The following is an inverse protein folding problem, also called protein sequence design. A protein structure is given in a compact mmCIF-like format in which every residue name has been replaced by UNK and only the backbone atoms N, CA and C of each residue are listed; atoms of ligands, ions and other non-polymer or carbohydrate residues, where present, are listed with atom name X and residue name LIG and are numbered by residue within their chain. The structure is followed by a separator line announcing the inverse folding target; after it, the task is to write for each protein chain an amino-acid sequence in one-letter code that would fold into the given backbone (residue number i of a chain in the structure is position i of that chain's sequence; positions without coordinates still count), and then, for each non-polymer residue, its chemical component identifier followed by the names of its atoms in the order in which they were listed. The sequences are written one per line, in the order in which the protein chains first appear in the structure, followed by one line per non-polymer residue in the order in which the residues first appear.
data_IF_263243878392
#
_entry.id   IF_263243878392
#
_cell.length_a   1.000
_cell.length_b   1.000
_cell.length_c   1.000
_cell.angle_alpha   90.00
_cell.angle_beta   90.00
_cell.angle_gamma   90.00
#
_symmetry.space_group_name_H-M   'P 1'
#
loop_
_entity.id
_entity.type
_entity.pdbx_description
1 polymer ?
#
# COMPACT_ATOMS: atom_id res chain seq x y z
N UNK A 1 17.87 28.62 23.22
CA UNK A 1 18.22 28.95 22.52
C UNK A 1 18.25 27.79 21.61
N UNK A 2 17.10 28.34 20.26
CA UNK A 2 17.23 27.25 19.57
C UNK A 2 17.74 27.57 18.17
N UNK A 3 19.01 26.93 17.69
CA UNK A 3 19.48 26.67 16.50
C UNK A 3 18.44 26.62 15.12
N UNK A 4 18.73 27.04 14.45
CA UNK A 4 17.59 27.22 13.34
C UNK A 4 16.87 25.93 12.78
N UNK A 5 15.58 25.61 13.42
CA UNK A 5 14.66 24.50 13.28
C UNK A 5 14.96 23.86 12.14
N UNK A 6 15.14 24.46 11.03
CA UNK A 6 15.73 23.71 9.63
C UNK A 6 16.60 22.43 9.74
N UNK A 7 17.60 22.76 10.48
CA UNK A 7 18.42 21.62 10.81
C UNK A 7 17.78 20.71 12.29
N UNK A 8 17.09 20.61 12.46
CA UNK A 8 16.57 19.36 13.42
C UNK A 8 15.64 18.86 13.09
N UNK A 9 15.92 17.50 12.97
CA UNK A 9 14.50 16.44 12.76
C UNK A 9 14.62 15.62 13.88
N UNK A 10 12.85 14.99 13.43
CA UNK A 10 12.82 14.30 14.59
C UNK A 10 12.94 12.77 14.78
N UNK A 11 13.65 12.31 14.71
CA UNK A 11 13.50 10.74 14.62
C UNK A 11 13.22 10.12 15.85
N UNK A 12 12.50 8.83 15.18
CA UNK A 12 11.87 7.63 16.22
C UNK A 12 13.02 6.54 16.14
N UNK A 13 12.68 5.71 17.22
CA UNK A 13 13.87 4.66 17.44
C UNK A 13 13.43 3.72 17.04
N UNK A 14 14.60 2.71 17.02
CA UNK A 14 13.91 1.41 16.39
C UNK A 14 14.04 0.11 17.31
N UNK A 15 13.74 -0.92 17.37
CA UNK A 15 13.47 -1.81 18.80
C UNK A 15 13.40 -2.96 18.38
N UNK A 16 14.99 -3.08 18.86
CA UNK A 16 15.62 -4.73 18.34
C UNK A 16 14.81 -6.42 18.90
N UNK A 17 14.25 -5.64 19.97
CA UNK A 17 13.20 -6.90 20.84
C UNK A 17 12.02 -7.17 19.61
N UNK A 18 11.30 -8.17 19.43
CA UNK A 18 9.94 -8.57 19.28
C UNK A 18 9.04 -8.18 20.74
N UNK A 19 7.66 -7.24 20.00
CA UNK A 19 6.71 -6.63 20.97
C UNK A 19 6.81 -5.48 21.81
N UNK A 20 7.97 -5.02 21.07
CA UNK A 20 8.96 -3.72 22.02
C UNK A 20 8.37 -2.11 21.30
N UNK A 21 8.61 -2.70 19.51
CA UNK A 21 8.14 -1.86 18.52
C UNK A 21 7.09 -1.36 18.62
N UNK A 22 6.85 0.40 18.39
CA UNK A 22 5.72 1.47 18.72
C UNK A 22 4.39 0.81 18.28
N UNK A 23 3.29 1.04 18.75
CA UNK A 23 1.81 0.71 18.34
C UNK A 23 1.25 2.00 17.32
N UNK A 24 0.74 2.02 15.91
CA UNK A 24 0.90 2.83 15.06
C UNK A 24 0.03 4.24 15.76
N UNK A 25 -0.96 3.80 16.33
CA UNK A 25 -1.73 5.12 17.31
C UNK A 25 -0.89 5.54 17.66
N UNK A 26 0.06 5.36 18.78
CA UNK A 26 1.06 5.81 19.38
C UNK A 26 1.54 6.37 18.59
N UNK A 27 2.52 6.44 17.57
CA UNK A 27 3.40 6.43 16.35
C UNK A 27 2.32 7.87 15.73
N UNK A 28 1.67 7.83 15.35
CA UNK A 28 0.82 8.89 14.78
C UNK A 28 0.49 10.09 15.24
N UNK A 29 0.36 9.89 17.15
CA UNK A 29 -0.04 11.44 18.23
C UNK A 29 1.27 11.67 18.05
N UNK A 30 2.42 10.98 18.05
CA UNK A 30 3.76 11.44 18.19
C UNK A 30 4.48 12.32 16.79
N UNK A 31 3.75 11.73 16.05
CA UNK A 31 3.84 12.72 14.66
C UNK A 31 3.09 14.01 14.24
N UNK A 32 2.00 13.83 14.89
CA UNK A 32 1.20 15.00 15.02
C UNK A 32 1.68 15.87 15.69
N UNK A 33 1.98 15.99 16.94
CA UNK A 33 3.25 16.58 17.77
C UNK A 33 4.00 17.42 17.55
N UNK A 34 5.15 16.38 16.57
CA UNK A 34 6.11 16.80 16.02
C UNK A 34 5.82 18.11 14.86
N UNK A 35 4.77 17.50 14.04
CA UNK A 35 4.41 18.06 12.47
C UNK A 35 4.07 19.40 13.23
N UNK A 36 3.15 19.75 14.23
CA UNK A 36 2.88 20.96 15.16
C UNK A 36 4.16 21.76 15.15
N UNK A 37 5.50 21.43 15.58
CA UNK A 37 6.32 22.13 15.50
C UNK A 37 6.77 22.47 14.39
N UNK A 38 6.60 21.81 13.33
CA UNK A 38 7.26 22.26 11.83
C UNK A 38 8.60 21.32 11.79
N UNK A 39 8.50 20.03 12.43
CA UNK A 39 9.62 19.41 12.27
C UNK A 39 9.27 18.59 11.14
N UNK A 40 10.61 17.57 10.50
CA UNK A 40 10.92 16.55 9.46
C UNK A 40 10.84 15.25 10.80
N UNK A 41 9.86 14.18 10.41
CA UNK A 41 10.14 13.00 11.04
C UNK A 41 10.35 12.19 10.11
N UNK A 42 11.42 11.24 11.18
CA UNK A 42 12.27 9.86 10.36
C UNK A 42 11.48 8.73 11.55
N UNK A 43 11.71 7.79 11.09
CA UNK A 43 11.77 6.43 11.08
C UNK A 43 12.18 5.34 10.73
N UNK A 44 12.55 3.92 11.17
CA UNK A 44 13.12 3.10 10.59
C UNK A 44 12.22 1.96 9.95
N UNK A 45 12.63 1.55 9.08
CA UNK A 45 12.70 -0.17 8.68
C UNK A 45 13.33 -0.99 8.53
N UNK A 46 13.33 -2.27 8.33
CA UNK A 46 13.94 -3.61 8.77
C UNK A 46 14.03 -4.12 7.38
N UNK A 47 15.31 -4.43 6.98
CA UNK A 47 15.54 -5.78 6.00
C UNK A 47 15.00 -6.88 7.01
N UNK A 48 14.68 -7.64 6.10
CA UNK A 48 14.88 -9.59 6.26
C UNK A 48 15.80 -10.26 5.60
N UNK A 49 16.41 -9.43 4.72
CA UNK A 49 17.54 -10.17 4.37
C UNK A 49 18.14 -10.97 5.27
N UNK A 50 18.51 -12.75 4.73
CA UNK A 50 19.38 -13.23 5.58
C UNK A 50 20.70 -12.72 5.75
N UNK A 51 21.59 -12.88 6.81
CA UNK A 51 22.57 -11.81 6.87
C UNK A 51 22.51 -10.94 7.64
N UNK A 52 21.11 -10.40 7.41
CA UNK A 52 21.49 -8.75 7.77
C UNK A 52 21.74 -8.20 9.35
N UNK A 53 22.39 -7.74 9.75
CA UNK A 53 22.75 -7.44 10.77
C UNK A 53 22.77 -5.87 11.90
N UNK A 54 22.58 -6.04 12.87
CA UNK A 54 22.26 -4.28 13.75
C UNK A 54 23.34 -3.84 14.15
N UNK A 55 22.97 -3.08 15.09
CA UNK A 55 24.15 -2.54 15.92
C UNK A 55 24.27 -3.18 17.54
N UNK A 56 23.36 -4.02 17.35
CA UNK A 56 22.40 -5.00 18.66
C UNK A 56 23.11 -6.42 18.98
N UNK A 57 23.66 -7.58 19.52
CA UNK A 57 23.37 -8.57 19.64
C UNK A 57 21.69 -9.14 19.82
N UNK A 58 21.05 -8.21 19.43
CA UNK A 58 19.70 -9.06 19.63
C UNK A 58 19.56 -8.25 18.15
N UNK A 59 18.88 -8.89 17.20
CA UNK A 59 18.08 -9.25 15.80
C UNK A 59 17.28 -9.64 15.64
N UNK A 60 15.82 -9.17 16.13
CA UNK A 60 15.02 -9.95 15.90
C UNK A 60 13.73 -8.86 14.94
N UNK A 61 13.90 -8.28 13.99
CA UNK A 61 13.82 -6.89 13.25
C UNK A 61 14.12 -5.81 14.05
N UNK A 62 14.26 -4.20 13.31
CA UNK A 62 14.81 -3.24 13.91
C UNK A 62 13.78 -1.91 13.32
N UNK A 63 12.53 -2.30 13.29
CA UNK A 63 11.38 -1.17 12.73
C UNK A 63 11.30 -0.48 13.83
N UNK A 64 10.64 0.61 13.60
CA UNK A 64 10.02 2.07 14.68
C UNK A 64 8.57 1.33 14.94
N UNK A 65 8.02 0.63 13.68
CA UNK A 65 6.47 0.01 14.00
C UNK A 65 6.02 -1.58 14.29
N UNK A 66 5.99 -1.98 15.48
CA UNK A 66 5.87 -3.22 15.56
C UNK A 66 5.22 -4.65 14.25
N UNK A 67 4.10 -3.51 14.56
CA UNK A 67 3.33 -4.34 12.81
C UNK A 67 4.47 -4.28 11.52
N UNK A 68 5.39 -3.41 11.67
CA UNK A 68 6.21 -3.82 10.28
C UNK A 68 6.83 -4.82 10.37
N UNK A 69 7.51 -5.43 11.08
CA UNK A 69 8.14 -6.56 12.12
C UNK A 69 8.17 -7.75 11.30
N UNK A 70 9.10 -8.01 10.36
CA UNK A 70 9.26 -9.34 9.55
C UNK A 70 8.49 -9.46 8.01
N UNK A 71 7.99 -7.92 7.99
CA UNK A 71 6.84 -7.89 6.43
C UNK A 71 8.04 -7.13 5.39
N UNK A 72 7.70 -7.18 4.08
CA UNK A 72 8.36 -6.99 2.96
C UNK A 72 8.85 -5.36 3.23
N UNK A 73 9.97 -5.21 2.94
CA UNK A 73 10.73 -4.12 3.42
C UNK A 73 10.31 -3.03 2.57
N UNK A 74 9.74 -2.93 0.96
CA UNK A 74 9.24 -2.02 0.09
C UNK A 74 7.80 -1.71 0.98
N UNK A 75 7.08 -2.67 1.49
CA UNK A 75 5.96 -2.69 2.21
C UNK A 75 5.71 -1.37 3.17
N UNK A 76 7.03 -2.20 4.14
CA UNK A 76 7.28 -0.80 5.49
C UNK A 76 7.30 0.38 4.84
N UNK A 77 7.89 0.52 3.71
CA UNK A 77 8.23 1.91 2.79
C UNK A 77 7.12 2.65 2.66
N UNK A 78 6.14 1.07 1.83
CA UNK A 78 5.08 2.44 1.53
C UNK A 78 4.24 2.89 2.41
N UNK A 79 3.80 1.90 3.40
CA UNK A 79 3.22 2.21 4.29
C UNK A 79 3.85 3.33 5.31
N UNK A 80 4.84 3.79 5.33
CA UNK A 80 4.77 4.46 6.00
C UNK A 80 4.98 6.29 5.36
N UNK A 81 4.70 6.11 4.11
CA UNK A 81 4.46 7.27 3.29
C UNK A 81 3.04 7.59 2.78
N UNK A 82 2.11 6.25 3.13
CA UNK A 82 0.73 6.17 3.00
C UNK A 82 0.23 6.84 4.27
N UNK A 83 0.70 6.77 5.37
CA UNK A 83 0.42 7.82 6.48
C UNK A 83 0.63 8.97 6.30
N UNK A 84 0.95 9.50 5.51
CA UNK A 84 1.78 10.99 5.37
C UNK A 84 2.10 12.10 6.23
N UNK A 85 2.50 11.52 7.38
CA UNK A 85 2.78 11.81 8.51
C UNK A 85 4.64 11.48 8.53
N UNK A 86 5.34 11.04 7.82
CA UNK A 86 7.00 10.91 7.88
C UNK A 86 7.63 11.14 7.07
N UNK A 87 8.95 11.68 6.90
CA UNK A 87 9.46 12.50 6.09
C UNK A 87 10.91 11.48 5.14
N UNK A 88 11.37 11.06 6.23
CA UNK A 88 12.84 10.30 5.89
C UNK A 88 12.65 8.67 6.46
N UNK A 89 12.99 7.91 5.46
CA UNK A 89 12.73 6.50 6.09
C UNK A 89 14.36 6.12 6.06
N UNK A 90 14.85 5.00 7.15
CA UNK A 90 15.77 4.65 7.60
C UNK A 90 16.12 3.31 7.48
N UNK A 91 16.76 2.83 6.93
CA UNK A 91 16.59 1.12 7.15
C UNK A 91 18.06 0.99 8.12
N UNK A 92 17.55 -0.15 9.42
CA UNK A 92 18.03 0.29 10.73
C UNK A 92 19.15 -0.76 10.83
N UNK A 93 18.87 -1.88 10.07
CA UNK A 93 20.06 -3.10 9.39
C UNK A 93 20.90 -3.30 8.44
N UNK A 94 22.08 -3.26 8.61
CA UNK A 94 22.53 -3.60 6.99
C UNK A 94 22.96 -4.87 7.15
N UNK A 95 23.23 -5.38 5.61
CA UNK A 95 22.95 -4.37 4.85
C UNK A 95 21.03 -5.07 3.71
N UNK A 96 20.61 -4.10 3.29
CA UNK A 96 19.60 -4.91 2.55
C UNK A 96 20.10 -5.16 1.36
N UNK A 97 19.22 -6.18 0.62
CA UNK A 97 19.34 -7.08 -0.57
C UNK A 97 19.49 -6.07 -2.10
N UNK A 98 19.85 -6.32 -3.10
CA UNK A 98 19.93 -5.78 -3.60
C UNK A 98 18.50 -5.25 -4.70
N UNK A 99 17.49 -6.34 -4.37
CA UNK A 99 16.28 -6.68 -4.25
C UNK A 99 15.26 -5.85 -3.97
N UNK A 100 15.80 -5.95 -2.44
CA UNK A 100 14.90 -4.83 -1.62
C UNK A 100 15.52 -3.17 -1.68
N UNK A 101 16.38 -3.51 -2.15
CA UNK A 101 16.86 -1.74 -2.35
C UNK A 101 15.97 -1.51 -4.08
N UNK A 102 16.34 -2.38 -4.79
CA UNK A 102 15.51 -2.00 -5.86
C UNK A 102 13.87 -1.81 -5.58
N UNK A 103 13.23 -2.32 -4.92
CA UNK A 103 11.62 -2.62 -4.80
C UNK A 103 11.69 -0.88 -4.09
N UNK A 104 12.38 -0.76 -2.90
CA UNK A 104 12.51 0.56 -2.09
C UNK A 104 12.68 1.39 -2.95
N UNK A 105 13.68 1.80 -3.79
CA UNK A 105 14.18 2.75 -4.88
C UNK A 105 12.74 2.94 -6.02
N UNK A 106 11.33 1.98 -5.62
CA UNK A 106 10.53 2.26 -6.74
C UNK A 106 9.05 2.74 -6.08
N UNK A 107 9.42 2.75 -5.16
CA UNK A 107 8.19 3.33 -4.13
C UNK A 107 7.87 4.96 -4.91
N UNK A 108 7.14 5.49 -5.20
CA UNK A 108 6.38 6.45 -5.31
C UNK A 108 5.56 7.09 -3.97
N UNK A 109 6.12 8.48 -3.38
CA UNK A 109 5.65 8.77 -2.06
C UNK A 109 4.24 9.32 -2.59
N UNK A 110 4.04 9.62 -3.48
CA UNK A 110 2.75 10.14 -3.77
C UNK A 110 1.48 9.40 -4.34
N UNK A 111 1.74 8.08 -4.19
CA UNK A 111 0.88 6.70 -5.48
C UNK A 111 0.97 6.11 -4.07
N UNK A 112 0.12 5.74 -3.64
CA UNK A 112 -0.18 4.77 -2.58
C UNK A 112 -0.36 3.43 -3.50
N UNK A 113 0.31 2.53 -3.29
CA UNK A 113 0.50 1.31 -3.95
C UNK A 113 0.35 0.42 -3.61
N UNK A 114 0.04 -0.88 -4.23
CA UNK A 114 -0.34 -2.10 -3.59
C UNK A 114 0.12 -3.54 -3.79
N UNK A 115 0.24 -4.41 -3.13
CA UNK A 115 0.82 -5.51 -3.80
C UNK A 115 -0.21 -6.67 -4.65
N UNK A 116 -0.47 -7.16 -5.33
CA UNK A 116 -1.24 -7.56 -6.01
C UNK A 116 -0.94 -9.30 -5.98
N UNK A 117 -1.81 -9.98 -5.42
CA UNK A 117 -1.58 -11.81 -5.89
C UNK A 117 -2.76 -11.95 -6.66
N UNK A 118 -2.44 -11.98 -7.92
CA UNK A 118 -3.51 -13.04 -8.64
C UNK A 118 -4.17 -14.08 -9.00
N UNK A 119 -5.13 -14.41 -9.05
CA UNK A 119 -6.15 -15.37 -9.12
C UNK A 119 -6.17 -16.30 -10.04
N UNK A 120 -6.31 -15.52 -11.14
CA UNK A 120 -5.88 -15.99 -12.44
C UNK A 120 -5.09 -15.44 -13.63
N UNK A 121 -4.63 -15.90 -14.66
CA UNK A 121 -3.83 -15.09 -16.07
C UNK A 121 -5.12 -14.35 -16.39
N UNK A 122 -4.77 -13.04 -16.60
CA UNK A 122 -5.67 -12.00 -16.99
C UNK A 122 -5.86 -11.94 -18.62
N UNK A 123 -7.08 -11.68 -18.95
CA UNK A 123 -6.97 -11.22 -19.92
C UNK A 123 -6.47 -9.95 -21.03
N UNK A 124 -6.07 -9.54 -22.23
CA UNK A 124 -5.09 -8.32 -22.52
C UNK A 124 -6.27 -7.33 -22.46
N UNK A 125 -7.68 -7.20 -22.43
CA UNK A 125 -8.36 -5.82 -21.95
C UNK A 125 -8.38 -5.96 -20.54
N UNK A 126 -8.26 -6.81 -19.49
CA UNK A 126 -8.13 -6.52 -18.07
C UNK A 126 -6.55 -6.51 -17.50
N UNK A 127 -5.42 -6.80 -18.04
CA UNK A 127 -4.29 -6.54 -18.13
C UNK A 127 -3.98 -4.99 -18.25
N UNK A 128 -4.93 -4.82 -19.21
CA UNK A 128 -4.68 -3.04 -19.93
C UNK A 128 -5.66 -2.26 -18.45
N UNK A 129 -6.96 -2.97 -18.13
CA UNK A 129 -7.64 -1.65 -17.59
C UNK A 129 -6.17 -2.03 -15.74
N UNK A 130 -5.67 -3.26 -15.96
CA UNK A 130 -5.11 -2.96 -14.28
C UNK A 130 -3.69 -1.95 -14.45
N UNK A 131 -3.09 -2.10 -15.55
CA UNK A 131 -2.11 -1.10 -16.29
C UNK A 131 -2.21 0.44 -16.52
N UNK A 132 -3.70 0.61 -16.19
CA UNK A 132 -3.93 1.95 -17.09
C UNK A 132 -3.53 2.64 -17.14
N UNK A 133 -2.60 3.10 -17.84
CA UNK A 133 -1.68 4.12 -18.73
C UNK A 133 -1.95 5.80 -17.90
N UNK A 134 -3.16 6.33 -17.64
CA UNK A 134 -3.31 7.51 -16.96
C UNK A 134 -3.28 7.03 -15.72
N UNK A 135 -3.42 6.16 -14.80
CA UNK A 135 -3.15 5.78 -13.22
C UNK A 135 -4.78 5.85 -13.12
N UNK A 136 -4.15 5.15 -11.98
CA UNK A 136 -5.82 4.94 -10.69
C UNK A 136 -5.90 6.36 -9.87
N UNK A 137 -6.98 6.45 -9.95
CA UNK A 137 -7.44 7.45 -8.91
C UNK A 137 -8.62 7.08 -8.37
N UNK A 138 -8.53 7.73 -6.62
CA UNK A 138 -9.70 7.40 -5.93
C UNK A 138 -10.56 7.92 -5.91
N UNK A 139 -12.17 7.44 -6.73
CA UNK A 139 -13.29 8.72 -7.16
C UNK A 139 -13.61 9.18 -5.57
N UNK A 140 -14.12 10.73 -5.90
CA UNK A 140 -13.95 11.29 -4.80
C UNK A 140 -15.55 11.58 -3.85
N UNK A 141 -16.51 10.21 -4.37
CA UNK A 141 -17.84 10.11 -4.15
C UNK A 141 -17.31 8.57 -3.41
N UNK A 142 -16.52 8.42 -2.17
CA UNK A 142 -16.11 7.16 -1.79
C UNK A 142 -17.41 6.28 -1.21
N UNK A 143 -17.51 4.72 -1.39
CA UNK A 143 -18.53 3.86 -0.35
C UNK A 143 -17.98 3.23 0.63
N UNK A 144 -18.51 3.27 1.71
CA UNK A 144 -17.84 2.25 2.61
C UNK A 144 -17.26 0.83 2.57
N UNK A 145 -17.93 0.13 0.58
CA UNK A 145 -17.19 -1.04 0.41
C UNK A 145 -16.65 -1.23 -0.57
N UNK A 146 -16.13 0.04 -1.18
CA UNK A 146 -15.32 -0.41 -2.56
C UNK A 146 -14.87 0.90 -2.65
N UNK A 147 -13.38 1.07 -2.73
CA UNK A 147 -12.64 1.65 -3.67
C UNK A 147 -12.73 1.67 -5.25
N UNK A 148 -12.78 2.92 -5.80
CA UNK A 148 -13.78 2.98 -7.13
C UNK A 148 -12.13 3.42 -8.21
N UNK A 149 -12.26 3.14 -9.45
CA UNK A 149 -11.21 3.58 -10.38
C UNK A 149 -12.25 3.55 -11.85
N UNK A 150 -12.77 5.06 -12.06
CA UNK A 150 -13.61 4.73 -12.69
C UNK A 150 -13.71 4.92 -14.27
N UNK A 151 -11.59 5.61 -14.72
CA UNK A 151 -11.68 6.37 -15.59
C UNK A 151 -11.67 5.09 -16.94
N UNK A 152 -10.95 4.02 -16.40
CA UNK A 152 -10.99 2.59 -17.23
C UNK A 152 -12.01 2.41 -18.08
N UNK A 153 -13.34 2.22 -17.38
CA UNK A 153 -14.27 1.93 -18.01
C UNK A 153 -14.68 2.84 -19.37
N UNK A 154 -14.02 3.79 -19.35
CA UNK A 154 -14.63 5.13 -20.67
C UNK A 154 -13.55 4.86 -21.66
N UNK A 155 -12.43 4.51 -21.34
CA UNK A 155 -11.43 4.18 -22.13
C UNK A 155 -11.50 2.45 -22.79
N UNK A 156 -11.91 1.65 -22.24
CA UNK A 156 -12.09 0.36 -22.43
C UNK A 156 -13.46 0.27 -22.64
N UNK A 157 -14.65 1.02 -22.98
CA UNK A 157 -16.10 1.16 -23.21
C UNK A 157 -16.50 -0.02 -24.26
N UNK A 158 -15.74 -0.26 -25.37
CA UNK A 158 -15.85 -0.85 -26.49
C UNK A 158 -15.35 -2.28 -26.32
N UNK A 159 -14.13 -2.55 -25.03
CA UNK A 159 -13.91 -3.98 -25.19
C UNK A 159 -14.38 -4.83 -24.59
N UNK A 160 -14.71 -6.47 -24.96
CA UNK A 160 -15.39 -6.99 -24.10
C UNK A 160 -14.23 -7.93 -23.12
N UNK A 161 -15.21 -7.85 -21.88
CA UNK A 161 -15.08 -8.46 -20.51
C UNK A 161 -16.14 -9.37 -20.11
N UNK A 162 -15.41 -10.31 -20.52
CA UNK A 162 -16.50 -11.53 -20.29
C UNK A 162 -16.67 -11.61 -18.72
N UNK A 163 -17.93 -12.56 -18.23
CA UNK A 163 -18.23 -12.97 -16.74
C UNK A 163 -17.12 -14.16 -16.30
N UNK A 164 -16.04 -13.90 -15.66
CA UNK A 164 -14.91 -15.11 -14.76
C UNK A 164 -14.86 -14.87 -13.60
N UNK A 165 -14.57 -15.97 -13.07
CA UNK A 165 -14.25 -16.01 -11.65
C UNK A 165 -14.59 -14.62 -10.66
N UNK A 166 -16.51 -15.11 -10.78
CA UNK A 166 -17.31 -14.23 -9.88
C UNK A 166 -17.36 -15.07 -8.75
N UNK A 167 -16.67 -15.12 -7.95
CA UNK A 167 -16.78 -15.86 -6.53
C UNK A 167 -17.24 -14.46 -5.96
N UNK A 168 -17.96 -15.08 -4.44
CA UNK A 168 -18.52 -13.70 -3.52
C UNK A 168 -16.98 -12.83 -3.18
N UNK A 169 -16.75 -11.50 -2.86
CA UNK A 169 -15.99 -10.48 -2.78
C UNK A 169 -15.66 -10.86 -0.97
N UNK A 170 -14.28 -10.84 -0.55
CA UNK A 170 -13.90 -10.31 0.46
C UNK A 170 -12.60 -9.11 0.55
N UNK A 171 -13.01 -8.28 1.51
CA UNK A 171 -12.21 -7.14 2.19
C UNK A 171 -10.69 -7.68 1.41
N UNK A 172 -10.08 -7.16 0.58
CA UNK A 172 -9.26 -6.89 0.05
C UNK A 172 -8.79 -7.44 -1.80
N UNK A 173 -9.98 -7.58 -2.28
CA UNK A 173 -10.54 -8.42 -3.35
C UNK A 173 -10.22 -7.00 -4.53
N UNK A 174 -9.42 -7.69 -5.24
CA UNK A 174 -9.46 -6.14 -6.42
C UNK A 174 -10.15 -6.95 -8.12
N UNK A 175 -11.01 -6.20 -8.24
CA UNK A 175 -12.23 -6.75 -9.13
C UNK A 175 -12.51 -5.47 -10.33
N UNK A 176 -12.57 -6.47 -11.42
CA UNK A 176 -12.85 -5.58 -13.12
C UNK A 176 -14.35 -5.70 -13.25
N UNK A 177 -15.17 -4.61 -13.19
CA UNK A 177 -16.92 -4.88 -14.33
C UNK A 177 -16.39 -5.36 -15.18
N UNK A 178 -17.53 -6.36 -15.56
CA UNK A 178 -17.15 -7.38 -16.69
C UNK A 178 -19.13 -6.96 -17.51
N UNK A 179 -19.24 -7.36 -18.62
CA UNK A 179 -20.01 -7.02 -19.81
C UNK A 179 -22.02 -7.42 -18.81
N UNK A 180 -21.19 -7.55 -17.60
CA UNK A 180 -22.96 -8.19 -17.18
C UNK A 180 -23.30 -6.58 -16.63
N UNK A 181 -22.32 -5.39 -16.39
CA UNK A 181 -22.57 -4.21 -15.59
C UNK A 181 -22.69 -2.91 -17.14
N UNK A 182 -22.41 -3.89 -18.43
CA UNK A 182 -22.80 -2.51 -19.27
C UNK A 182 -22.07 -1.24 -19.23
N UNK A 183 -22.65 -0.48 -18.87
CA UNK A 183 -22.53 1.34 -18.97
C UNK A 183 -21.44 1.26 -17.94
N UNK A 184 -20.96 0.26 -16.26
CA UNK A 184 -20.03 0.56 -15.80
C UNK A 184 -18.63 -0.38 -16.21
N UNK A 185 -19.01 -1.62 -17.11
CA UNK A 185 -17.61 -2.07 -17.62
C UNK A 185 -16.47 -1.72 -17.56
N UNK A 186 -15.48 -2.39 -17.31
CA UNK A 186 -14.48 -1.45 -16.73
C UNK A 186 -14.13 -0.75 -15.51
N UNK A 187 -14.72 -0.42 -14.94
CA UNK A 187 -14.30 0.29 -13.49
C UNK A 187 -13.81 -0.98 -13.04
N UNK A 188 -12.04 -0.48 -12.36
CA UNK A 188 -11.27 -1.22 -11.27
C UNK A 188 -11.98 -0.73 -9.89
N UNK A 189 -12.33 -1.90 -9.28
CA UNK A 189 -12.70 -1.60 -7.74
C UNK A 189 -11.46 -2.56 -6.71
N UNK A 190 -11.40 -1.64 -5.60
CA UNK A 190 -11.04 -2.86 -4.51
C UNK A 190 -12.04 -3.14 -3.20
N UNK A 191 -12.37 -3.97 -2.61
CA UNK A 191 -13.09 -4.65 -1.95
C UNK A 191 -12.78 -3.59 -0.33
N UNK A 192 -13.64 -3.13 -0.08
CA UNK A 192 -13.88 -2.65 1.53
C UNK A 192 -14.12 -3.64 2.72
N UNK A 193 -14.96 -4.46 2.09
CA UNK A 193 -16.34 -5.32 3.43
C UNK A 193 -16.23 -5.94 2.22
N UNK A 194 -16.63 -7.20 3.21
CA UNK A 194 -16.96 -8.49 2.62
C UNK A 194 -18.60 -8.30 2.05
N UNK A 195 -18.72 -8.98 0.49
CA UNK A 195 -20.35 -8.65 0.27
C UNK A 195 -20.46 -10.09 -0.82
N UNK A 196 -21.61 -10.47 -0.89
CA UNK A 196 -22.08 -11.35 -2.35
C UNK A 196 -22.09 -10.59 -3.58
N UNK A 197 -21.12 -11.71 -4.65
CA UNK A 197 -20.96 -11.15 -6.07
C UNK A 197 -22.27 -11.30 -6.94
N UNK A 198 -23.06 -10.78 -7.43
CA UNK A 198 -24.23 -10.62 -8.30
C UNK A 198 -23.46 -10.83 -9.78
N UNK A 199 -22.15 -11.87 -9.54
CA UNK A 199 -22.04 -12.48 -11.45
C UNK A 199 -21.04 -11.17 -12.42
N UNK A 200 -20.96 -10.04 -11.99
CA UNK A 200 -20.90 -9.20 -12.58
C UNK A 200 -19.78 -8.25 -12.55
N UNK A 201 -18.73 -8.38 -11.51
CA UNK A 201 -17.45 -8.01 -11.27
C UNK A 201 -16.51 -9.53 -11.56
N UNK A 202 -15.61 -9.73 -12.00
CA UNK A 202 -14.35 -10.26 -12.08
C UNK A 202 -13.35 -10.08 -11.20
N UNK A 203 -13.40 -11.04 -10.24
CA UNK A 203 -11.76 -11.15 -9.40
C UNK A 203 -11.16 -11.68 -9.94
N UNK A 204 -9.58 -10.81 -10.04
CA UNK A 204 -8.72 -10.65 -10.70
C UNK A 204 -7.52 -11.25 -9.80
N UNK A 205 -8.01 -10.64 -8.50
CA UNK A 205 -6.59 -11.10 -7.30
C UNK A 205 -7.23 -10.81 -6.16
N UNK A 206 -6.28 -10.59 -5.00
CA UNK A 206 -6.53 -9.82 -3.85
C UNK A 206 -4.98 -9.13 -3.51
N UNK A 207 -5.19 -8.07 -2.67
CA UNK A 207 -3.76 -7.78 -1.42
C UNK A 207 -3.63 -8.48 -0.41
N UNK A 208 -2.28 -9.18 0.02
CA UNK A 208 -1.94 -9.51 0.53
C UNK A 208 -2.91 -8.93 2.12
N UNK A 209 -2.75 -10.07 2.68
CA UNK A 209 -3.80 -9.56 4.41
C UNK A 209 -2.80 -8.43 5.07
N UNK A 210 -1.49 -8.76 5.12
CA UNK A 210 -0.62 -7.51 5.92
C UNK A 210 -1.19 -5.81 5.16
N UNK A 211 -1.30 -5.80 3.31
CA UNK A 211 -1.54 -4.90 2.86
C UNK A 211 -2.79 -4.19 3.67
N UNK A 212 -4.07 -4.90 3.96
CA UNK A 212 -5.36 -4.29 3.91
C UNK A 212 -4.93 -3.21 4.55
N UNK A 213 -4.16 -2.99 5.74
CA UNK A 213 -3.72 -1.48 6.39
C UNK A 213 -3.61 -0.45 5.59
N UNK A 214 -3.41 -0.66 4.20
CA UNK A 214 -3.22 0.57 3.41
C UNK A 214 -4.85 0.68 2.60
N UNK A 215 -5.30 0.18 3.11
CA UNK A 215 -6.96 0.54 2.68
C UNK A 215 -7.08 1.83 3.34
N UNK A 216 -6.57 1.57 4.64
CA UNK A 216 -7.23 2.99 5.46
C UNK A 216 -6.86 4.26 5.22
N UNK A 217 -5.67 4.18 4.63
CA UNK A 217 -4.96 5.42 4.39
C UNK A 217 -5.32 6.13 2.88
N UNK A 218 -6.43 5.10 2.50
CA UNK A 218 -7.21 5.55 0.40
C UNK A 218 -8.15 6.68 1.13
N UNK A 219 -7.85 7.73 0.42
CA UNK A 219 -8.86 8.79 0.71
C UNK A 219 -9.15 9.46 -1.28
N UNK A 220 -10.35 10.25 -1.04
CA UNK A 220 -10.41 10.90 -2.34
C UNK A 220 -9.52 11.56 -3.07
N UNK A 221 -9.67 11.20 -4.25
CA UNK A 221 -9.23 11.38 -5.50
C UNK A 221 -7.24 11.56 -5.09
N UNK A 222 -6.94 10.67 -4.28
CA UNK A 222 -5.60 9.87 -4.44
C UNK A 222 -5.64 8.98 -5.37
N UNK A 223 -4.27 9.19 -6.08
CA UNK A 223 -3.80 8.08 -7.21
C UNK A 223 -3.38 6.76 -6.14
N UNK A 224 -3.79 6.29 -7.09
CA UNK A 224 -2.72 4.34 -6.71
C UNK A 224 -2.41 3.46 -8.20
N UNK A 225 -1.77 2.73 -7.66
CA UNK A 225 -1.32 1.60 -8.45
C UNK A 225 -1.05 0.12 -7.94
N UNK A 226 -1.02 -0.67 -8.87
CA UNK A 226 -0.37 -2.12 -8.21
C UNK A 226 0.81 -2.43 -8.34
N UNK A 227 1.30 -3.89 -7.47
CA UNK A 227 2.38 -3.89 -7.99
C UNK A 227 1.94 -5.76 -7.93
N UNK A 228 2.49 -6.28 -9.32
CA UNK A 228 2.23 -7.83 -8.98
C UNK A 228 3.29 -8.45 -8.33
N UNK A 229 2.62 -9.18 -7.20
CA UNK A 229 3.85 -9.99 -6.19
C UNK A 229 3.66 -11.46 -7.02
N UNK A 230 5.01 -11.95 -7.22
CA UNK A 230 4.66 -13.70 -7.60
C UNK A 230 5.12 -14.20 -6.62
#
# INVERSE_FOLDING_TARGET
HHPHRKKVLACHNFYPQKYTGLGLAHFNRCNEFIKKHCLTVAAFVSSNTEGAYGPWPVNEGLCTLEMHRGLPLDFQVRHLFALGNVDDILIANAYASEEEMKACAGVNPSVLTFGLLLEKELTETEQAVLDFSEGHVVRGDMSEYMLRSTWPRVTFAKESIPAENTRDLVRGDVVILNDGYSRYKGELHIVLKDMPNDGRKNVIGCLPEYEHILLDSADTWKPFAFTVCG
#
